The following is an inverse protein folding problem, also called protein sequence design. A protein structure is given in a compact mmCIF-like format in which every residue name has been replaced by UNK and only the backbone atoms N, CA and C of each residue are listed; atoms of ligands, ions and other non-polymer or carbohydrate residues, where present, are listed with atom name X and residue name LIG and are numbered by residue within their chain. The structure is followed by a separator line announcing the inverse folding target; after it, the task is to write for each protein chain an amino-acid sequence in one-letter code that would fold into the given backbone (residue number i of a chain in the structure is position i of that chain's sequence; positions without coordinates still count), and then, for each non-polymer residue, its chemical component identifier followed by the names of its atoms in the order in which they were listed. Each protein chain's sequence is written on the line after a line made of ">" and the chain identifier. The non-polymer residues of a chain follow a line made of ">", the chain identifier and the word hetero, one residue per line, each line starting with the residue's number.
data_IF_885578437900
#
_entry.id   IF_885578437900
#
_cell.length_a   1.000
_cell.length_b   1.000
_cell.length_c   1.000
_cell.angle_alpha   90.00
_cell.angle_beta   90.00
_cell.angle_gamma   90.00
#
_symmetry.space_group_name_H-M   'P 1'
#
loop_
_entity.id
_entity.type
_entity.pdbx_description
1 polymer ?
#
# COMPACT_ATOMS: atom_id res chain seq x y z
N UNK A 1 25.17 -30.65 5.18
CA UNK A 1 25.21 -28.69 5.40
C UNK A 1 26.32 -28.65 4.53
N UNK A 2 26.25 -27.94 2.96
CA UNK A 2 26.88 -27.79 2.47
C UNK A 2 28.06 -26.52 2.64
N UNK A 3 29.27 -26.62 2.95
CA UNK A 3 29.79 -25.02 2.77
C UNK A 3 29.92 -24.87 1.20
N UNK A 4 29.93 -23.27 0.90
CA UNK A 4 29.89 -22.78 -0.07
C UNK A 4 30.97 -21.71 0.55
N UNK A 5 32.58 -21.71 0.00
CA UNK A 5 32.87 -20.37 -0.05
C UNK A 5 32.95 -19.21 -0.80
N UNK A 6 32.23 -17.92 -1.28
CA UNK A 6 31.83 -17.08 -2.26
C UNK A 6 33.28 -16.33 -2.60
N UNK A 7 33.76 -15.98 -1.64
CA UNK A 7 34.98 -15.37 -2.22
C UNK A 7 36.17 -16.11 -1.01
N UNK A 8 37.67 -15.78 -1.75
CA UNK A 8 38.72 -16.04 -0.34
C UNK A 8 38.83 -14.45 0.35
N UNK A 9 38.66 -13.98 1.40
CA UNK A 9 39.48 -12.86 1.98
C UNK A 9 40.67 -12.86 2.86
N UNK A 10 41.60 -12.67 1.94
CA UNK A 10 42.69 -11.93 2.56
C UNK A 10 43.00 -11.22 3.54
N UNK A 11 44.23 -11.17 4.74
CA UNK A 11 44.49 -10.16 5.78
C UNK A 11 44.68 -9.14 5.08
N UNK A 12 43.97 -7.72 5.92
CA UNK A 12 44.08 -6.52 5.05
C UNK A 12 43.05 -6.25 4.22
N UNK A 13 42.43 -7.33 3.59
CA UNK A 13 41.16 -6.56 2.99
C UNK A 13 40.14 -6.23 3.36
N UNK A 14 39.36 -4.90 2.55
CA UNK A 14 37.91 -4.35 3.45
C UNK A 14 37.06 -5.62 3.56
N UNK A 15 37.02 -5.85 4.28
CA UNK A 15 35.42 -6.88 5.11
C UNK A 15 34.24 -6.08 4.14
N UNK A 16 34.22 -4.71 4.47
CA UNK A 16 33.25 -4.07 3.83
C UNK A 16 32.50 -4.33 2.40
N UNK A 17 34.04 -4.21 2.22
CA UNK A 17 33.62 -3.94 0.40
C UNK A 17 33.71 -5.39 -0.23
N UNK A 18 34.21 -6.18 0.21
CA UNK A 18 34.40 -7.62 -0.18
C UNK A 18 32.85 -8.16 0.13
N UNK A 19 32.13 -7.99 1.42
CA UNK A 19 30.53 -8.36 1.52
C UNK A 19 30.18 -7.86 0.80
N UNK A 20 29.72 -6.20 0.36
CA UNK A 20 29.44 -5.90 -0.68
C UNK A 20 28.80 -5.85 -2.08
N UNK A 21 30.50 -6.29 -2.67
CA UNK A 21 30.73 -7.52 -3.90
C UNK A 21 29.68 -8.71 -3.93
N UNK A 22 30.47 -9.27 -3.25
CA UNK A 22 29.73 -10.92 -2.87
C UNK A 22 27.83 -10.83 -3.14
N UNK A 23 27.59 -9.45 -2.46
CA UNK A 23 26.40 -8.60 -2.82
C UNK A 23 25.50 -8.00 -3.58
N UNK A 24 26.83 -8.07 -5.03
CA UNK A 24 26.67 -7.46 -6.06
C UNK A 24 26.14 -5.86 -5.90
N UNK A 25 26.65 -5.19 -4.25
CA UNK A 25 26.26 -3.60 -4.04
C UNK A 25 27.64 -3.08 -4.36
N UNK A 26 27.13 -1.79 -5.23
CA UNK A 26 28.54 -1.11 -5.50
C UNK A 26 29.01 -0.77 -4.09
N UNK A 27 30.09 -0.48 -4.04
CA UNK A 27 31.16 -0.15 -2.84
C UNK A 27 31.03 1.20 -2.67
N UNK A 28 30.37 2.20 -3.65
CA UNK A 28 30.37 3.59 -3.89
C UNK A 28 30.30 4.24 -2.03
N UNK A 29 29.27 3.61 -1.25
CA UNK A 29 28.82 3.72 0.00
C UNK A 29 27.16 3.97 0.15
N UNK A 30 26.70 4.26 -1.00
CA UNK A 30 25.52 4.70 -1.60
C UNK A 30 24.47 3.64 -0.38
N UNK A 31 25.05 2.81 -0.51
CA UNK A 31 24.11 1.36 0.17
C UNK A 31 23.73 1.56 1.47
N UNK A 32 25.05 1.71 2.48
CA UNK A 32 25.34 2.10 3.89
C UNK A 32 25.18 3.37 3.93
N UNK A 33 24.80 4.06 3.20
CA UNK A 33 24.73 6.06 3.43
C UNK A 33 23.72 6.38 2.46
N UNK A 34 22.68 5.90 2.99
CA UNK A 34 21.01 6.11 1.61
C UNK A 34 21.21 8.07 1.67
N UNK A 35 20.34 7.92 0.38
CA UNK A 35 19.79 9.41 0.40
C UNK A 35 18.67 10.05 0.93
N UNK A 36 19.04 10.81 1.94
CA UNK A 36 17.72 11.48 2.26
C UNK A 36 16.56 11.02 2.18
N UNK A 37 15.49 11.26 2.56
CA UNK A 37 14.25 10.47 2.30
C UNK A 37 13.59 11.86 1.33
N UNK A 38 14.21 13.18 1.70
CA UNK A 38 13.25 14.22 0.22
C UNK A 38 13.88 13.88 -0.89
N UNK A 39 15.00 13.48 -0.94
CA UNK A 39 15.95 13.17 -2.40
C UNK A 39 15.17 11.80 -2.70
N UNK A 40 14.95 10.76 -2.17
CA UNK A 40 14.73 9.64 -2.92
C UNK A 40 13.36 9.60 -3.40
N UNK A 41 12.27 10.60 -2.40
CA UNK A 41 11.09 10.97 -2.83
C UNK A 41 11.39 11.62 -4.40
N UNK A 42 12.32 12.39 -4.89
CA UNK A 42 11.94 12.91 -5.85
C UNK A 42 12.63 12.29 -7.23
N UNK A 43 13.54 11.13 -6.97
CA UNK A 43 13.63 9.87 -7.45
C UNK A 43 12.74 9.08 -7.68
N UNK A 44 11.55 9.33 -7.22
CA UNK A 44 10.50 8.35 -7.52
C UNK A 44 10.07 8.47 -9.14
N UNK A 45 9.34 7.42 -9.26
CA UNK A 45 8.69 7.50 -10.75
C UNK A 45 7.93 8.89 -10.99
N UNK A 46 7.98 9.34 -12.24
CA UNK A 46 6.43 10.38 -12.55
C UNK A 46 5.20 9.84 -12.47
N UNK A 47 5.22 9.15 -13.00
CA UNK A 47 3.95 8.22 -13.22
C UNK A 47 3.45 7.91 -11.80
N UNK A 48 3.89 7.51 -10.79
CA UNK A 48 4.21 7.29 -9.50
C UNK A 48 3.18 8.77 -8.63
N UNK A 49 4.25 9.63 -8.57
CA UNK A 49 4.22 10.95 -8.05
C UNK A 49 2.45 11.57 -8.41
N UNK A 50 2.48 11.66 -9.75
CA UNK A 50 1.34 12.02 -10.55
C UNK A 50 -0.24 10.91 -10.21
N UNK A 51 0.47 10.04 -10.02
CA UNK A 51 -1.36 8.77 -8.98
C UNK A 51 -1.14 9.75 -8.11
N UNK A 52 -0.48 9.65 -6.94
CA UNK A 52 -0.14 9.80 -5.66
C UNK A 52 -0.99 11.40 -5.20
N UNK A 53 -0.73 12.45 -6.35
CA UNK A 53 -1.40 13.71 -6.40
C UNK A 53 -2.96 13.38 -6.89
N UNK A 54 -3.54 12.00 -7.60
CA UNK A 54 -4.75 12.07 -8.00
C UNK A 54 -5.53 11.59 -6.72
N UNK A 55 -4.76 10.32 -5.59
CA UNK A 55 -5.20 9.74 -4.71
C UNK A 55 -5.68 11.15 -3.81
N UNK A 56 -4.43 12.20 -3.74
CA UNK A 56 -4.55 13.36 -2.52
C UNK A 56 -5.78 13.81 -3.14
N UNK A 57 -5.57 14.28 -4.33
CA UNK A 57 -7.30 14.80 -4.75
C UNK A 57 -8.43 14.40 -4.58
N UNK A 58 -8.85 12.91 -5.35
CA UNK A 58 -10.04 12.27 -4.72
C UNK A 58 -10.37 11.98 -3.32
N UNK A 59 -9.20 11.57 -1.81
CA UNK A 59 -9.11 11.89 -0.78
C UNK A 59 -9.77 13.10 0.10
N UNK A 60 -9.15 14.77 -0.58
CA UNK A 60 -9.52 15.97 -0.34
C UNK A 60 -11.38 16.17 -0.88
N UNK A 61 -11.66 15.72 -2.16
CA UNK A 61 -12.78 15.64 -2.39
C UNK A 61 -13.91 15.00 -1.48
N UNK A 62 -13.55 13.87 -0.83
CA UNK A 62 -14.00 13.09 -0.08
C UNK A 62 -14.92 13.41 1.65
N UNK A 63 -13.78 14.23 2.03
CA UNK A 63 -13.36 15.33 3.29
C UNK A 63 -14.07 16.21 2.82
N UNK A 64 -13.75 17.15 1.70
CA UNK A 64 -14.54 18.51 1.63
C UNK A 64 -16.11 18.01 1.57
N UNK A 65 -16.59 16.82 0.77
CA UNK A 65 -18.08 16.28 0.63
C UNK A 65 -18.90 15.85 2.14
N UNK A 66 -17.63 15.57 3.33
CA UNK A 66 -18.18 15.06 4.85
C UNK A 66 -18.20 13.46 4.26
N UNK A 67 -17.95 12.91 3.52
CA UNK A 67 -18.11 11.20 2.78
C UNK A 67 -17.38 10.62 3.62
N UNK A 68 -17.58 9.48 4.18
CA UNK A 68 -17.06 8.27 4.90
C UNK A 68 -15.37 7.69 3.76
N UNK A 69 -14.60 7.57 4.43
CA UNK A 69 -13.56 7.48 4.04
C UNK A 69 -13.07 6.02 4.94
N UNK A 70 -12.88 4.36 4.34
CA UNK A 70 -12.75 3.10 4.49
C UNK A 70 -11.35 2.70 4.39
N UNK A 71 -9.79 2.42 5.13
CA UNK A 71 -9.11 1.94 4.44
C UNK A 71 -9.28 0.52 4.78
N UNK A 72 -9.06 -0.38 4.45
CA UNK A 72 -9.05 -1.97 4.46
C UNK A 72 -7.43 -2.09 3.98
N UNK A 73 -6.40 -2.76 4.83
CA UNK A 73 -5.28 -3.08 4.95
C UNK A 73 -5.12 -4.50 4.90
N UNK A 74 -3.89 -5.29 4.66
CA UNK A 74 -3.70 -6.89 4.85
C UNK A 74 -3.41 -6.76 6.18
N UNK A 75 -3.27 -8.48 6.57
CA UNK A 75 -3.22 -8.50 8.05
C UNK A 75 -1.63 -8.90 8.60
N UNK A 76 -0.55 -8.79 7.60
CA UNK A 76 0.21 -8.82 7.82
C UNK A 76 1.20 -7.54 8.44
N UNK A 77 2.62 -7.57 8.37
CA UNK A 77 3.36 -6.21 8.90
C UNK A 77 3.48 -5.11 8.55
N UNK A 78 2.86 -5.54 7.12
CA UNK A 78 3.19 -4.43 6.42
C UNK A 78 1.81 -3.64 5.80
N UNK A 79 0.90 -4.47 5.86
CA UNK A 79 -0.60 -3.80 5.87
C UNK A 79 -0.98 -3.52 7.05
N UNK A 80 -0.58 -4.16 7.98
CA UNK A 80 -1.16 -3.33 9.31
C UNK A 80 -0.72 -1.98 9.59
N UNK A 81 1.09 -1.98 9.29
CA UNK A 81 1.39 -0.41 9.24
C UNK A 81 0.96 0.28 8.37
N UNK A 82 0.87 0.50 7.19
CA UNK A 82 0.14 0.81 5.94
C UNK A 82 -1.05 1.50 6.93
N UNK A 83 -1.99 0.65 6.86
CA UNK A 83 -3.22 0.83 7.18
C UNK A 83 -3.02 1.92 8.41
N UNK A 84 -1.93 1.88 9.64
CA UNK A 84 -1.96 2.31 10.70
C UNK A 84 -1.59 3.87 10.46
N UNK A 85 -0.58 4.01 9.37
CA UNK A 85 0.24 5.39 8.76
C UNK A 85 -1.03 6.07 8.46
N UNK A 86 -1.46 5.73 7.47
CA UNK A 86 -3.19 6.13 6.74
C UNK A 86 -3.88 6.70 7.04
N UNK A 87 -4.42 6.29 8.49
CA UNK A 87 -5.48 6.26 9.67
C UNK A 87 -5.25 7.04 10.41
N UNK A 88 -3.73 7.17 10.89
CA UNK A 88 -3.35 8.48 11.78
C UNK A 88 -3.28 9.59 10.90
N UNK A 89 -2.80 10.00 9.98
CA UNK A 89 -2.76 10.73 8.86
C UNK A 89 -4.15 11.40 8.20
N UNK A 90 -4.99 10.91 8.51
CA UNK A 90 -6.57 11.34 8.03
C UNK A 90 -7.01 11.84 9.44
N UNK A 91 -7.41 10.89 10.82
CA UNK A 91 -7.89 10.85 11.47
C UNK A 91 -7.19 12.04 12.25
N UNK A 92 -5.87 11.72 12.83
CA UNK A 92 -5.02 12.54 13.54
C UNK A 92 -4.51 13.63 13.29
N UNK A 93 -4.25 13.41 12.25
CA UNK A 93 -2.97 14.78 11.78
C UNK A 93 -3.87 15.30 11.03
N UNK A 94 -4.88 15.18 10.35
CA UNK A 94 -6.06 16.14 9.55
C UNK A 94 -6.97 16.31 10.80
N UNK A 95 -7.37 15.37 11.55
CA UNK A 95 -9.00 15.39 12.26
C UNK A 95 -10.07 15.35 11.42
N UNK A 96 -9.66 14.36 10.54
CA UNK A 96 -11.19 13.64 9.85
C UNK A 96 -11.69 12.38 10.20
N UNK A 97 -12.52 12.87 11.65
CA UNK A 97 -13.66 11.73 12.01
C UNK A 97 -14.48 10.73 11.40
N UNK A 98 -15.00 10.89 10.27
CA UNK A 98 -15.36 10.15 9.12
C UNK A 98 -14.31 9.17 8.38
N UNK A 99 -13.30 8.76 9.36
CA UNK A 99 -12.23 7.69 8.73
C UNK A 99 -12.18 6.61 9.28
N UNK A 100 -12.27 5.68 8.62
CA UNK A 100 -12.40 4.00 9.22
C UNK A 100 -11.45 3.21 9.18
N UNK A 101 -11.11 2.15 9.36
CA UNK A 101 -10.00 1.26 8.78
C UNK A 101 -10.36 -0.32 9.18
N UNK A 102 -10.10 -1.36 8.40
CA UNK A 102 -10.68 -2.87 8.59
C UNK A 102 -8.93 -3.67 8.35
N UNK A 103 -9.00 -4.39 8.72
CA UNK A 103 -8.08 -5.86 8.37
C UNK A 103 -8.84 -6.74 8.57
N UNK A 104 -8.84 -7.43 7.79
CA UNK A 104 -9.25 -8.90 7.38
C UNK A 104 -9.14 -10.44 8.00
N UNK A 105 -9.65 -10.92 9.10
CA UNK A 105 -9.30 -12.41 9.35
C UNK A 105 -8.99 -13.08 8.04
N UNK A 106 -7.74 -13.37 7.55
CA UNK A 106 -7.33 -14.49 6.58
C UNK A 106 -8.39 -15.58 6.88
N UNK A 107 -8.59 -16.54 8.01
CA UNK A 107 -9.91 -17.48 8.02
C UNK A 107 -10.98 -17.39 7.52
N UNK A 108 -11.45 -16.42 8.62
CA UNK A 108 -12.81 -15.70 8.00
C UNK A 108 -13.19 -15.48 6.26
N UNK A 109 -12.72 -14.05 6.36
CA UNK A 109 -12.79 -13.36 5.26
C UNK A 109 -11.98 -13.48 3.74
N UNK A 110 -10.91 -14.61 4.05
CA UNK A 110 -9.74 -15.07 3.29
C UNK A 110 -8.92 -14.12 2.87
N UNK A 111 -7.96 -14.15 1.36
CA UNK A 111 -6.38 -13.66 1.91
C UNK A 111 -6.85 -11.73 0.76
N UNK A 112 -6.20 -10.68 1.36
CA UNK A 112 -6.69 -9.70 0.36
C UNK A 112 -7.85 -9.02 0.87
N UNK A 113 -8.38 -8.08 -0.52
CA UNK A 113 -9.62 -7.68 -0.42
C UNK A 113 -10.41 -8.90 -1.01
N UNK A 114 -11.49 -9.86 -0.07
CA UNK A 114 -12.98 -10.58 -0.53
C UNK A 114 -14.36 -9.76 -0.71
N UNK A 115 -14.84 -10.40 -1.38
CA UNK A 115 -16.49 -10.08 -0.71
C UNK A 115 -16.80 -10.26 0.66
N UNK A 116 -16.48 -11.19 0.68
CA UNK A 116 -16.67 -11.32 2.71
C UNK A 116 -15.87 -10.46 3.25
N UNK A 117 -14.30 -9.84 2.74
CA UNK A 117 -14.28 -8.58 3.71
C UNK A 117 -15.21 -7.50 3.49
N UNK A 118 -15.62 -7.34 1.73
CA UNK A 118 -16.33 -6.54 1.73
C UNK A 118 -17.90 -6.21 2.62
N UNK A 119 -18.26 -7.02 2.71
CA UNK A 119 -19.45 -6.93 3.52
C UNK A 119 -19.06 -6.89 4.85
N UNK A 120 -18.03 -7.85 5.68
CA UNK A 120 -17.73 -6.99 7.14
C UNK A 120 -17.35 -5.91 7.17
N UNK A 121 -16.67 -4.54 6.42
CA UNK A 121 -16.25 -3.72 6.32
C UNK A 121 -17.48 -2.70 6.73
N UNK A 122 -18.08 -2.87 5.42
CA UNK A 122 -19.52 -2.22 5.50
C UNK A 122 -20.23 -2.53 6.89
N UNK A 123 -20.64 -3.42 7.06
CA UNK A 123 -20.72 -3.58 8.74
C UNK A 123 -20.64 -2.94 10.09
N UNK A 124 -19.40 -2.94 9.67
CA UNK A 124 -18.25 -1.51 11.10
C UNK A 124 -18.61 -0.47 10.84
N UNK A 125 -18.81 0.00 9.56
CA UNK A 125 -18.94 1.04 9.07
C UNK A 125 -20.22 1.67 9.30
N UNK A 126 -21.56 0.99 9.47
CA UNK A 126 -22.87 1.39 10.00
C UNK A 126 -23.35 1.20 8.45
N UNK A 127 -23.09 0.42 7.32
CA UNK A 127 -23.72 0.92 5.60
C UNK A 127 -23.97 -0.23 5.39
N UNK A 128 -24.67 -0.48 4.23
CA UNK A 128 -24.63 -1.51 3.54
C UNK A 128 -23.94 -1.24 2.00
N UNK A 129 -23.80 -2.38 1.33
CA UNK A 129 -23.49 -2.24 0.34
C UNK A 129 -24.25 -1.44 -0.75
N UNK A 130 -25.06 -1.48 -0.66
CA UNK A 130 -26.47 -1.10 -1.01
C UNK A 130 -27.21 0.04 -0.59
N UNK A 131 -26.34 0.98 0.03
CA UNK A 131 -26.77 2.24 0.73
C UNK A 131 -26.45 3.21 -0.81
N UNK A 132 -27.41 4.58 -0.25
CA UNK A 132 -27.24 5.32 -1.08
C UNK A 132 -25.91 6.54 -1.27
N UNK A 133 -25.92 6.23 0.40
CA UNK A 133 -24.37 6.79 1.16
C UNK A 133 -23.04 6.11 0.24
N UNK A 134 -22.46 6.85 -0.61
CA UNK A 134 -20.90 6.35 -1.38
C UNK A 134 -19.82 7.01 -0.69
N UNK A 135 -19.35 5.53 -0.35
CA UNK A 135 -18.01 5.53 0.46
C UNK A 135 -16.64 5.83 -0.48
N UNK A 136 -15.51 6.28 -0.08
CA UNK A 136 -14.01 5.97 -0.58
C UNK A 136 -13.76 4.88 0.18
N UNK A 137 -13.21 3.92 -0.54
CA UNK A 137 -12.67 2.85 0.09
C UNK A 137 -10.89 3.05 -0.67
N UNK A 138 -10.22 2.68 0.46
CA UNK A 138 -8.72 2.72 -0.04
C UNK A 138 -8.13 1.40 0.30
N UNK A 139 -7.49 0.43 -0.36
CA UNK A 139 -7.07 -0.52 0.20
C UNK A 139 -5.76 -0.21 0.07
N UNK A 140 -4.87 -0.94 1.10
CA UNK A 140 -3.02 -0.63 1.48
C UNK A 140 -2.38 -1.94 1.33
N UNK A 141 -1.68 -1.80 0.71
CA UNK A 141 -0.76 -3.32 0.78
C UNK A 141 -1.68 -4.70 0.02
N UNK A 142 -2.81 -4.24 -0.68
CA UNK A 142 -3.70 -5.24 -1.19
C UNK A 142 -4.50 -4.55 -2.44
N UNK A 143 -5.13 -5.31 -3.33
CA UNK A 143 -6.27 -4.96 -4.03
C UNK A 143 -5.74 -5.12 -5.41
N UNK A 144 -4.34 -5.02 -5.91
CA UNK A 144 -3.95 -5.07 -7.47
C UNK A 144 -4.66 -5.93 -7.82
N UNK A 145 -4.94 -7.46 -7.62
CA UNK A 145 -5.33 -8.50 -8.39
C UNK A 145 -6.82 -8.35 -7.84
N UNK A 146 -7.41 -7.59 -7.15
CA UNK A 146 -8.95 -7.78 -6.78
C UNK A 146 -9.91 -7.61 -7.55
N UNK A 147 -9.72 -7.64 -9.15
CA UNK A 147 -10.95 -7.38 -10.08
C UNK A 147 -11.93 -7.38 -9.82
N UNK A 148 -12.87 -8.47 -9.49
CA UNK A 148 -14.21 -8.93 -9.18
C UNK A 148 -14.62 -8.11 -7.65
N UNK A 149 -13.99 -7.80 -6.97
CA UNK A 149 -14.06 -7.45 -5.57
C UNK A 149 -14.09 -5.68 -6.07
N UNK A 150 -13.37 -5.28 -6.56
CA UNK A 150 -13.32 -4.13 -6.68
C UNK A 150 -14.27 -3.36 -7.76
N UNK A 151 -14.41 -4.22 -9.00
CA UNK A 151 -16.08 -4.42 -9.63
C UNK A 151 -17.34 -4.43 -8.56
N UNK A 152 -17.49 -5.17 -7.83
CA UNK A 152 -18.53 -4.83 -6.51
C UNK A 152 -18.52 -3.59 -6.37
N UNK A 153 -17.44 -3.07 -5.90
CA UNK A 153 -17.68 -1.56 -5.31
C UNK A 153 -18.15 -0.48 -6.42
N UNK A 154 -17.64 -0.65 -7.17
CA UNK A 154 -17.67 0.14 -8.64
C UNK A 154 -19.16 0.02 -9.13
N UNK A 155 -19.66 -1.28 -9.20
CA UNK A 155 -20.83 -1.34 -9.60
C UNK A 155 -22.41 -0.41 -8.82
N UNK A 156 -21.46 -0.84 -6.89
CA UNK A 156 -22.20 0.25 -6.08
C UNK A 156 -22.28 1.52 -6.00
N UNK A 157 -21.29 1.92 -7.08
CA UNK A 157 -20.95 3.24 -6.84
C UNK A 157 -19.78 4.14 -5.66
N UNK A 158 -19.41 3.06 -5.46
CA UNK A 158 -18.28 3.70 -4.36
C UNK A 158 -17.00 3.95 -5.03
N UNK A 159 -16.55 4.63 -4.63
CA UNK A 159 -14.81 5.52 -5.09
C UNK A 159 -13.93 4.35 -4.32
N UNK A 160 -12.55 4.02 -5.52
CA UNK A 160 -11.92 2.76 -4.88
C UNK A 160 -10.49 3.54 -5.16
N UNK A 161 -9.69 3.34 -4.52
CA UNK A 161 -7.61 3.83 -4.23
C UNK A 161 -7.57 2.80 -3.99
N UNK A 162 -6.30 2.31 -5.17
CA UNK A 162 -5.50 1.07 -4.39
C UNK A 162 -4.45 1.52 -4.29
N UNK A 163 -3.73 1.16 -3.32
CA UNK A 163 -2.07 1.51 -2.87
C UNK A 163 -1.55 0.02 -2.74
N UNK A 164 -0.64 0.19 -3.46
CA UNK A 164 -0.50 -2.17 -3.57
C UNK A 164 0.79 -1.66 -4.27
N UNK A 165 2.09 -2.86 -3.84
CA UNK A 165 3.09 -3.47 -4.50
C UNK A 165 3.46 -4.62 -5.14
N UNK A 166 2.35 -5.28 -4.35
CA UNK A 166 2.34 -6.91 -5.29
C UNK A 166 2.09 -7.06 -7.16
N UNK A 167 2.77 -8.34 -7.29
CA UNK A 167 3.20 -8.37 -8.47
C UNK A 167 1.07 -7.71 -9.43
N UNK A 168 1.34 -7.09 -10.60
CA UNK A 168 0.22 -7.21 -11.19
C UNK A 168 -0.32 -8.19 -11.73
N UNK A 169 -1.72 -8.65 -11.84
CA UNK A 169 -2.70 -9.72 -13.05
C UNK A 169 -2.64 -9.12 -14.35
N UNK A 170 -2.40 -10.05 -14.68
CA UNK A 170 -3.08 -9.63 -16.51
C UNK A 170 -4.04 -8.70 -16.52
N UNK A 171 -5.08 -8.72 -15.88
CA UNK A 171 -6.11 -7.41 -15.89
C UNK A 171 -6.14 -6.76 -14.75
N UNK A 172 -5.96 -5.59 -14.75
CA UNK A 172 -6.11 -4.23 -13.63
C UNK A 172 -7.71 -4.43 -13.49
N UNK A 173 -7.74 -4.10 -11.79
CA UNK A 173 -9.24 -3.69 -11.13
C UNK A 173 -9.69 -2.51 -11.72
N UNK A 174 -11.05 -2.43 -11.76
CA UNK A 174 -11.56 -0.96 -12.38
C UNK A 174 -11.48 0.16 -11.19
N UNK A 175 -10.49 0.59 -10.58
CA UNK A 175 -10.59 1.13 -9.68
C UNK A 175 -10.09 2.70 -10.70
N UNK A 176 -10.28 3.44 -9.36
CA UNK A 176 -10.56 5.45 -9.79
C UNK A 176 -9.06 5.72 -9.71
N UNK A 177 -7.95 5.40 -9.12
CA UNK A 177 -6.74 5.44 -9.06
C UNK A 177 -5.74 4.08 -8.39
N UNK A 178 -4.69 4.20 -9.26
CA UNK A 178 -3.53 3.46 -8.73
C UNK A 178 -2.33 3.94 -8.24
N UNK A 179 -2.13 3.44 -6.70
CA UNK A 179 -1.11 4.04 -5.97
C UNK A 179 0.05 2.67 -6.20
N UNK A 180 0.66 2.88 -7.50
CA UNK A 180 1.45 0.75 -7.23
C UNK A 180 3.05 1.24 -7.43
N UNK A 181 3.72 0.49 -6.73
CA UNK A 181 5.28 0.53 -6.99
C UNK A 181 5.86 -0.85 -6.33
N UNK A 182 6.98 -1.64 -7.17
CA UNK A 182 7.29 -2.81 -6.71
C UNK A 182 8.37 -2.82 -6.25
N UNK A 183 9.02 -1.63 -6.23
CA UNK A 183 10.03 -1.34 -5.28
C UNK A 183 10.47 -0.67 -3.98
N UNK A 184 9.12 -0.41 -3.02
CA UNK A 184 9.00 -0.09 -1.98
C UNK A 184 7.66 -0.82 -1.66
N UNK A 185 7.36 -1.11 -0.23
CA UNK A 185 6.46 -1.77 0.43
C UNK A 185 5.16 -0.73 0.62
N UNK A 186 4.15 -1.80 0.74
CA UNK A 186 2.92 -0.75 1.25
C UNK A 186 2.78 0.46 2.60
N UNK A 187 3.51 -0.33 3.44
CA UNK A 187 3.61 1.23 4.19
C UNK A 187 4.47 2.16 3.91
N UNK A 188 5.60 1.71 2.91
CA UNK A 188 6.20 3.45 2.28
C UNK A 188 5.22 3.38 1.12
N UNK A 189 3.90 3.19 0.15
CA UNK A 189 3.15 3.95 -0.11
C UNK A 189 1.90 4.88 0.81
N UNK A 190 1.71 4.57 1.86
CA UNK A 190 0.83 4.85 2.69
C UNK A 190 0.87 6.05 3.09
#
# INVERSE_FOLDING_TARGET
>A
MNWNIRSEYTEGDDVIASILKIRGIPTDGTFLNPPPLSEAFKALPRELKDSLHKAVDLVEQFIKDKRKILIHGDYDSDGICATSILFNALSKEKGYENTFHFIPNRFDHGYGLSERSILAFFEKVGLSLNSDEKILVITVDCGITAVGEIKLLKEHGHSVIITDHHQKGEVLPPADVFVWYDKIVGASLS
#
